data_IF_516841499879
#
_entry.id   IF_516841499879
#
_cell.length_a   1.000
_cell.length_b   1.000
_cell.length_c   1.000
_cell.angle_alpha   90.00
_cell.angle_beta   90.00
_cell.angle_gamma   90.00
#
_symmetry.space_group_name_H-M   'P 1'
#
loop_
_entity.id
_entity.type
_entity.pdbx_description
1 polymer ?
#
# COMPACT_ATOMS: atom_id res chain seq x y z
N UNK A 1 -11.28 4.20 18.59
CA UNK A 1 -9.61 4.24 18.48
C UNK A 1 -9.54 2.83 19.22
N UNK A 2 -9.75 2.75 20.08
CA UNK A 2 -9.12 0.77 20.69
C UNK A 2 -9.24 -0.51 19.65
N UNK A 3 -10.04 -0.75 18.92
CA UNK A 3 -10.14 -1.62 17.91
C UNK A 3 -9.32 -1.48 16.98
N UNK A 4 -9.21 -0.34 16.62
CA UNK A 4 -8.27 0.14 15.25
C UNK A 4 -7.00 -0.27 15.79
N UNK A 5 -6.75 0.57 16.70
CA UNK A 5 -4.72 0.03 17.10
C UNK A 5 -4.70 -1.50 17.57
N UNK A 6 -5.71 -2.23 18.42
CA UNK A 6 -5.57 -3.47 18.20
C UNK A 6 -5.51 -4.28 17.23
N UNK A 7 -6.01 -4.21 15.91
CA UNK A 7 -6.47 -4.98 14.51
C UNK A 7 -4.75 -4.44 14.43
N UNK A 8 -4.60 -3.20 13.84
CA UNK A 8 -3.37 -2.54 13.54
C UNK A 8 -2.25 -3.14 13.94
N UNK A 9 -1.48 -3.18 15.59
CA UNK A 9 -0.78 -3.77 15.71
C UNK A 9 -0.82 -4.93 16.70
N UNK A 10 -1.67 -5.65 16.60
CA UNK A 10 -2.00 -7.24 17.75
C UNK A 10 -2.53 -7.65 17.17
N UNK A 11 -3.18 -7.97 16.00
CA UNK A 11 -3.79 -8.56 15.27
C UNK A 11 -3.06 -8.98 13.49
N UNK A 12 -2.13 -9.46 13.44
CA UNK A 12 -1.34 -9.32 12.33
C UNK A 12 -2.44 -9.94 11.49
N UNK A 13 -2.94 -11.21 11.61
CA UNK A 13 -3.76 -12.23 10.79
C UNK A 13 -5.06 -11.63 10.31
N UNK A 14 -5.39 -10.38 11.10
CA UNK A 14 -6.62 -9.89 10.45
C UNK A 14 -6.42 -8.18 9.83
N UNK A 15 -4.95 -8.02 10.36
CA UNK A 15 -4.35 -6.65 9.55
C UNK A 15 -4.08 -7.52 8.00
N UNK A 16 -3.51 -8.56 7.73
CA UNK A 16 -3.03 -9.07 6.27
C UNK A 16 -4.81 -9.53 5.62
N UNK A 17 -5.68 -9.99 6.49
CA UNK A 17 -6.39 -10.03 5.43
C UNK A 17 -7.57 -8.90 5.12
N UNK A 18 -7.66 -7.49 5.97
CA UNK A 18 -7.84 -6.55 5.47
C UNK A 18 -6.84 -5.57 4.19
N UNK A 19 -5.68 -6.07 4.68
CA UNK A 19 -4.91 -5.26 3.61
C UNK A 19 -4.69 -6.16 2.18
N UNK A 20 -5.19 -6.97 2.11
CA UNK A 20 -5.47 -8.24 1.14
C UNK A 20 -6.29 -7.56 -0.17
N UNK A 21 -7.05 -7.31 0.12
CA UNK A 21 -8.31 -6.46 -0.67
C UNK A 21 -7.70 -5.22 -1.21
N UNK A 22 -6.67 -4.61 -1.04
CA UNK A 22 -5.81 -3.85 -1.79
C UNK A 22 -5.07 -4.20 -2.42
N UNK A 23 -4.16 -5.30 -1.89
CA UNK A 23 -2.95 -5.70 -2.38
C UNK A 23 -3.61 -6.68 -4.19
N UNK A 24 -4.25 -6.93 -3.85
CA UNK A 24 -5.67 -7.55 -5.20
C UNK A 24 -5.45 -6.87 -5.82
N UNK A 25 -6.26 -5.18 -5.42
CA UNK A 25 -6.57 -4.18 -6.65
C UNK A 25 -4.84 -4.16 -7.00
N UNK A 26 -4.27 -3.97 -6.21
CA UNK A 26 -2.92 -3.38 -7.22
C UNK A 26 -2.38 -3.73 -8.02
N UNK A 27 -2.36 -4.75 -7.49
CA UNK A 27 -1.55 -6.35 -8.20
C UNK A 27 -2.61 -6.49 -9.94
N UNK A 28 -3.54 -6.65 -9.71
CA UNK A 28 -4.97 -7.09 -10.59
C UNK A 28 -4.40 -5.76 -11.98
N UNK A 29 -4.30 -4.37 -11.44
CA UNK A 29 -3.76 -2.92 -12.32
C UNK A 29 -2.38 -3.14 -12.84
N UNK A 30 -1.07 -3.84 -11.70
CA UNK A 30 0.00 -4.31 -12.16
C UNK A 30 0.10 -5.05 -13.30
N UNK A 31 -0.81 -6.11 -13.59
CA UNK A 31 -0.73 -6.86 -14.52
C UNK A 31 -1.80 -6.51 -16.03
N UNK A 32 -2.51 -5.36 -15.17
CA UNK A 32 -3.10 -4.59 -16.95
C UNK A 32 -1.94 -3.38 -17.14
N UNK A 33 -1.21 -2.80 -16.33
CA UNK A 33 -0.43 -2.35 -16.57
C UNK A 33 0.59 -2.27 -17.03
N UNK A 34 1.13 -4.26 -17.46
CA UNK A 34 1.99 -4.46 -18.13
C UNK A 34 1.90 -5.14 -19.80
N UNK A 35 0.40 -4.61 -19.78
CA UNK A 35 0.08 -5.21 -20.93
C UNK A 35 -0.08 -4.11 -21.54
N UNK A 36 -0.06 -2.76 -21.07
CA UNK A 36 -0.17 -1.50 -21.81
C UNK A 36 1.21 -1.08 -22.41
N UNK A 37 0.83 0.31 -23.12
CA UNK A 37 2.35 0.75 -23.66
C UNK A 37 3.21 1.28 -22.76
N UNK A 38 4.76 0.93 -22.55
CA UNK A 38 5.47 1.71 -22.12
C UNK A 38 5.12 3.68 -21.69
N UNK A 39 5.27 4.14 -20.20
CA UNK A 39 5.35 5.21 -20.28
C UNK A 39 3.70 5.70 -19.49
N UNK A 40 2.66 4.95 -19.78
CA UNK A 40 1.27 4.71 -19.93
C UNK A 40 1.27 4.91 -18.20
N UNK A 41 0.88 6.00 -17.39
CA UNK A 41 0.26 6.37 -15.97
C UNK A 41 -1.09 5.95 -15.25
N UNK A 42 -1.00 5.51 -14.47
CA UNK A 42 -2.38 4.95 -14.22
C UNK A 42 -2.46 5.90 -12.24
N UNK A 43 -3.80 6.07 -12.06
CA UNK A 43 -3.78 6.14 -10.77
C UNK A 43 -4.88 4.95 -10.21
N UNK A 44 -4.39 4.24 -9.54
CA UNK A 44 -4.56 2.57 -8.99
C UNK A 44 -5.81 2.56 -8.44
N UNK A 45 -5.26 3.44 -6.75
CA UNK A 45 -6.64 2.95 -5.90
C UNK A 45 -7.14 4.62 -4.94
N UNK A 46 -8.26 4.55 -5.19
CA UNK A 46 -8.89 5.39 -4.36
C UNK A 46 -9.64 4.26 -3.17
N UNK A 47 -9.13 4.55 -1.82
CA UNK A 47 -9.44 3.59 -0.49
C UNK A 47 -10.33 5.13 0.31
N UNK A 48 -11.29 4.67 0.68
CA UNK A 48 -11.12 5.91 1.75
C UNK A 48 -11.85 5.16 3.05
N UNK A 49 -11.20 4.06 3.39
CA UNK A 49 -11.56 4.06 4.64
C UNK A 49 -9.85 3.52 5.66
N UNK A 50 -9.51 4.34 6.93
CA UNK A 50 -8.55 4.29 7.19
C UNK A 50 -8.17 3.13 7.91
N UNK A 51 -8.71 2.46 7.91
CA UNK A 51 -8.34 1.21 8.66
C UNK A 51 -7.51 0.28 7.49
N UNK A 52 -8.06 0.30 6.46
CA UNK A 52 -7.72 -0.27 5.32
C UNK A 52 -6.66 0.00 4.63
N UNK A 53 -6.13 1.75 5.05
CA UNK A 53 -5.52 1.70 4.59
C UNK A 53 -3.79 1.72 5.09
N UNK A 54 -4.14 2.07 6.49
CA UNK A 54 -3.25 2.03 7.76
C UNK A 54 -2.65 0.51 7.88
N UNK A 55 -3.66 -0.51 7.90
CA UNK A 55 -3.37 -1.58 7.48
C UNK A 55 -2.42 -2.24 6.44
N UNK A 56 -2.81 -1.77 5.02
CA UNK A 56 -1.95 -1.69 3.72
C UNK A 56 -0.73 -1.29 4.34
N UNK A 57 -0.73 -0.30 4.52
CA UNK A 57 0.46 0.87 4.93
C UNK A 57 1.63 -0.54 5.85
N UNK A 58 1.01 -0.62 6.71
CA UNK A 58 1.61 -1.44 7.80
C UNK A 58 2.74 -2.48 7.33
N UNK A 59 1.55 -3.26 6.58
CA UNK A 59 2.21 -4.60 5.63
C UNK A 59 3.07 -4.09 4.37
N UNK A 60 2.97 -3.29 4.03
CA UNK A 60 3.53 -2.61 2.94
C UNK A 60 4.54 -2.01 2.32
N UNK A 61 4.34 -0.76 3.15
CA UNK A 61 5.26 0.61 3.19
C UNK A 61 6.83 0.27 3.43
N UNK A 62 7.68 0.88 3.17
CA UNK A 62 9.02 0.96 3.14
C UNK A 62 9.82 1.96 2.73
N UNK A 63 10.33 2.69 4.19
CA UNK A 63 10.62 3.63 4.02
C UNK A 63 12.23 3.86 4.42
N UNK A 64 12.94 4.83 3.35
CA UNK A 64 14.23 4.93 3.60
C UNK A 64 14.26 6.37 3.90
N UNK A 65 15.26 5.74 5.16
CA UNK A 65 15.89 7.01 6.17
C UNK A 65 17.47 6.74 6.46
N UNK A 66 17.79 7.71 6.83
CA UNK A 66 19.33 7.72 6.58
C UNK A 66 20.14 6.46 7.43
N UNK A 67 19.51 5.59 8.66
CA UNK A 67 19.99 4.42 9.14
C UNK A 67 19.57 3.41 8.22
N UNK A 68 18.43 3.66 7.19
CA UNK A 68 18.59 2.00 6.56
C UNK A 68 16.66 2.09 5.72
N UNK A 69 16.51 0.65 5.99
CA UNK A 69 14.96 0.68 5.65
C UNK A 69 14.28 -0.01 6.96
N UNK A 70 12.80 1.13 6.99
CA UNK A 70 11.97 0.47 7.57
C UNK A 70 10.88 -0.33 6.96
N UNK A 71 10.33 -1.22 7.44
CA UNK A 71 9.43 -1.69 6.96
C UNK A 71 7.83 -1.22 7.77
N UNK A 72 6.64 -0.61 7.23
CA UNK A 72 5.59 -0.46 8.22
C UNK A 72 6.05 1.16 8.77
N UNK A 73 5.63 0.73 10.04
CA UNK A 73 5.56 1.59 10.87
C UNK A 73 4.88 1.18 12.32
N UNK A 74 5.43 1.35 13.30
CA UNK A 74 5.10 1.30 15.13
C UNK A 74 3.86 2.07 15.16
N UNK A 75 4.22 3.55 15.06
CA UNK A 75 2.37 4.12 15.36
C UNK A 75 1.92 5.04 14.24
N UNK A 76 0.69 5.10 14.00
CA UNK A 76 0.21 5.90 12.73
C UNK A 76 0.54 7.29 12.57
N UNK A 77 0.80 7.94 13.77
CA UNK A 77 1.54 9.14 13.49
C UNK A 77 2.90 9.03 12.71
N UNK A 78 3.72 8.33 13.12
CA UNK A 78 5.07 8.13 12.07
C UNK A 78 4.48 7.99 10.62
N UNK A 79 3.37 8.00 10.26
CA UNK A 79 2.77 8.12 8.90
C UNK A 79 2.09 9.50 8.31
N UNK A 80 2.18 10.03 9.93
CA UNK A 80 1.60 11.21 9.76
C UNK A 80 -0.33 11.17 10.55
N UNK A 81 -0.55 10.30 11.34
CA UNK A 81 -1.86 9.98 11.94
C UNK A 81 -3.02 9.60 11.09
N UNK A 82 -3.73 9.47 11.48
CA UNK A 82 -5.35 9.04 10.96
C UNK A 82 -5.46 9.20 9.57
N UNK A 83 -5.87 8.84 8.56
CA UNK A 83 -6.30 9.39 7.31
C UNK A 83 -7.72 10.32 7.57
N UNK A 84 -7.64 11.38 6.79
CA UNK A 84 -9.15 11.88 6.36
C UNK A 84 -10.24 10.91 5.85
N UNK A 85 -11.32 11.35 5.92
CA UNK A 85 -12.50 10.62 5.95
C UNK A 85 -12.75 10.75 4.41
N UNK A 86 -12.04 11.71 3.19
CA UNK A 86 -12.14 11.83 1.90
C UNK A 86 -10.20 11.63 1.53
N UNK A 87 -9.26 11.16 2.69
CA UNK A 87 -8.10 11.11 2.03
C UNK A 87 -7.93 9.78 1.21
N UNK A 88 -7.24 9.76 0.03
CA UNK A 88 -6.68 8.85 -0.64
C UNK A 88 -4.59 9.17 -1.04
N UNK A 89 -4.81 8.03 -1.44
CA UNK A 89 -2.89 7.91 -2.45
C UNK A 89 -2.88 7.41 -3.52
N UNK A 90 -2.45 8.42 -4.31
CA UNK A 90 -1.98 7.64 -6.05
C UNK A 90 -0.74 6.86 -5.58
N UNK A 91 -1.19 5.84 -6.57
CA UNK A 91 -0.59 4.93 -6.56
C UNK A 91 0.20 5.13 -8.28
N UNK A 92 1.25 5.64 -8.53
CA UNK A 92 2.09 5.71 -9.64
C UNK A 92 2.91 4.33 -10.12
N UNK A 93 2.41 3.45 -10.89
CA UNK A 93 3.38 2.34 -11.41
C UNK A 93 3.67 3.17 -12.68
N UNK A 94 5.67 2.83 -12.10
CA UNK A 94 6.59 3.11 -13.64
C UNK A 94 6.98 2.44 -14.30
N UNK A 95 6.78 1.62 -15.39
CA UNK A 95 6.95 0.50 -15.85
C UNK A 95 8.14 1.33 -16.71
N UNK A 96 9.72 1.13 -16.20
CA UNK A 96 10.69 1.98 -17.36
C UNK A 96 11.02 0.57 -18.68
N UNK A 97 12.09 1.44 -18.89
CA UNK A 97 12.43 0.65 -20.33
C UNK A 97 12.90 -0.60 -20.02
N UNK A 98 13.60 -1.08 -18.86
CA UNK A 98 14.55 -2.01 -17.96
C UNK A 98 13.69 -3.07 -17.47
N UNK A 99 12.17 -2.89 -17.28
CA UNK A 99 11.33 -3.43 -16.39
C UNK A 99 11.44 -3.10 -14.77
N UNK A 100 12.34 -2.29 -14.22
CA UNK A 100 12.05 -1.88 -12.87
C UNK A 100 10.69 -1.31 -12.69
N UNK A 101 9.78 -1.96 -11.97
CA UNK A 101 8.74 -1.95 -11.88
C UNK A 101 8.45 -0.78 -10.16
N UNK A 102 8.79 0.56 -10.15
CA UNK A 102 8.60 1.26 -9.38
C UNK A 102 7.13 1.82 -9.36
N UNK A 103 6.74 1.90 -8.04
CA UNK A 103 5.44 2.32 -7.45
C UNK A 103 5.47 3.46 -6.68
N UNK A 104 5.78 4.62 -7.18
CA UNK A 104 6.09 5.91 -6.21
C UNK A 104 4.47 5.97 -5.88
N UNK A 105 4.75 6.69 -4.69
CA UNK A 105 3.30 7.12 -3.20
C UNK A 105 3.02 8.14 -3.86
N UNK A 106 1.74 8.89 -3.74
CA UNK A 106 1.35 10.46 -3.23
C UNK A 106 0.55 10.54 -2.34
N UNK A 107 0.66 11.29 -1.48
CA UNK A 107 -1.00 11.21 -0.54
C UNK A 107 -1.53 12.41 -1.17
N UNK A 108 -3.00 12.58 -0.71
CA UNK A 108 -3.42 14.12 -1.34
C UNK A 108 -3.15 15.02 -0.07
N UNK A 109 -2.93 14.27 0.86
CA UNK A 109 -2.36 15.77 1.96
C UNK A 109 -0.49 15.46 1.88
N UNK A 110 0.02 16.94 1.03
CA UNK A 110 1.03 16.58 0.69
C UNK A 110 2.19 16.66 1.81
N UNK A 111 1.10 17.24 3.40
CA UNK A 111 2.63 17.23 4.30
C UNK A 111 3.13 15.40 4.77
N UNK A 112 2.28 14.73 4.66
CA UNK A 112 2.60 12.89 5.07
C UNK A 112 3.62 12.72 4.27
N UNK A 113 4.42 12.00 5.23
CA UNK A 113 5.56 11.57 4.37
C UNK A 113 6.39 12.24 3.32
N UNK A 114 6.59 13.22 3.64
CA UNK A 114 7.13 14.54 2.61
C UNK A 114 8.37 14.14 2.77
N UNK A 115 9.24 14.01 3.82
CA UNK A 115 10.58 14.23 4.05
C UNK A 115 11.19 12.59 4.05
N UNK A 116 10.48 11.42 3.58
CA UNK A 116 10.77 10.14 3.71
C UNK A 116 10.24 9.76 2.25
N UNK A 117 11.38 8.83 1.80
CA UNK A 117 11.69 8.43 0.36
C UNK A 117 10.64 6.83 0.94
N UNK A 118 9.42 7.06 0.11
CA UNK A 118 8.79 5.91 0.43
C UNK A 118 8.47 4.97 -1.08
N UNK A 119 8.82 3.85 -0.89
CA UNK A 119 8.59 2.85 -2.19
C UNK A 119 7.43 1.16 -1.23
N UNK A 120 6.54 0.66 -1.70
CA UNK A 120 6.42 -0.71 -1.81
C UNK A 120 7.33 -1.85 -1.62
N UNK A 121 7.27 -2.63 -0.73
CA UNK A 121 7.32 -4.23 -0.88
C UNK A 121 6.95 -4.57 -1.53
N UNK A 122 6.94 -4.83 -2.69
CA UNK A 122 6.05 -5.59 -3.67
C UNK A 122 5.88 -7.04 -3.36
N UNK A 123 7.03 -7.66 -3.44
CA UNK A 123 7.05 -8.94 -2.62
C UNK A 123 5.57 -9.52 -1.77
N UNK A 124 5.70 -8.71 -0.88
CA UNK A 124 4.54 -8.36 0.14
C UNK A 124 3.14 -8.00 -0.69
N UNK A 125 3.26 -6.73 -1.42
CA UNK A 125 1.86 -6.97 -2.04
C UNK A 125 1.62 -7.79 -2.79
N UNK A 126 2.30 -8.80 -3.27
CA UNK A 126 2.09 -9.89 -4.10
C UNK A 126 1.31 -11.07 -3.11
N UNK A 127 2.11 -11.31 -2.21
CA UNK A 127 1.51 -12.61 -0.82
C UNK A 127 -0.12 -11.82 -0.71
N UNK A 128 0.35 -10.73 0.00
CA UNK A 128 -1.31 -10.72 0.43
C UNK A 128 -1.99 -10.56 -1.04
N UNK A 129 -2.07 -10.27 -2.12
CA UNK A 129 -3.22 -10.46 -3.19
C UNK A 129 -3.40 -11.64 -3.64
N UNK A 130 -2.29 -12.80 -3.45
CA UNK A 130 -2.59 -14.45 -3.32
C UNK A 130 -3.38 -14.72 -2.29
N UNK A 131 -3.19 -14.01 -0.79
CA UNK A 131 -4.03 -14.52 0.82
C UNK A 131 -5.28 -13.88 -0.28
N UNK A 132 -5.96 -13.11 -0.79
CA UNK A 132 -7.14 -12.29 -0.73
C UNK A 132 -7.28 -13.26 -2.19
N UNK A 133 -6.96 -14.15 -3.13
CA UNK A 133 -7.37 -14.79 -4.33
C UNK A 133 -7.90 -16.27 -3.61
N UNK A 134 -6.94 -16.44 -3.22
CA UNK A 134 -7.14 -18.38 -2.11
C UNK A 134 -8.42 -18.07 -1.16
N UNK A 135 -8.88 -16.83 -0.59
CA UNK A 135 -9.76 -17.21 0.36
C UNK A 135 -11.32 -16.44 -0.35
N UNK A 136 -10.89 -15.74 -1.62
CA UNK A 136 -12.78 -14.72 -2.02
C UNK A 136 -12.50 -16.02 -3.59
N UNK A 137 -11.54 -16.85 -3.90
CA UNK A 137 -12.03 -17.81 -5.13
C UNK A 137 -13.63 -18.54 -4.80
N UNK A 138 -14.45 -18.20 -5.39
CA UNK A 138 -15.71 -18.97 -5.40
C UNK A 138 -15.07 -20.19 -6.17
N UNK A 139 -15.20 -21.47 -5.79
CA UNK A 139 -15.54 -22.55 -6.04
C UNK A 139 -16.26 -22.75 -7.05
#
# INVERSE_FOLDING_TARGET
EVFFEEVLNNRPEVRADVASGIAARIEHYRKLAKRLKSGSKYSLVNVNHDLDLACFLKECLVRETEEGEIKGFEDIKEIGGSFGPAEFFELKLNLDKKSKEGLAFKFDNPERLSNVKCKLDIKRVEELAQLFKEKYRKK
#
